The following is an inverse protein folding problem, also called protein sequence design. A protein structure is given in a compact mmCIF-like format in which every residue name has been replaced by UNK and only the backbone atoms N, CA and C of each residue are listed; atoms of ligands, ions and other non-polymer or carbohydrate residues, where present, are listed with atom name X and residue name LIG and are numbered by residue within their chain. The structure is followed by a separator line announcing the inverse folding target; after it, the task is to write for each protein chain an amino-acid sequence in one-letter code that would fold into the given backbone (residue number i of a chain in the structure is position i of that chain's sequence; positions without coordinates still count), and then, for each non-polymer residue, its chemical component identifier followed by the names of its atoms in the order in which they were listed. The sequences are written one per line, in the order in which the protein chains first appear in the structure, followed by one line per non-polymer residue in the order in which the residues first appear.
data_IF_169311365519
#
_entry.id   IF_169311365519
#
_cell.length_a   1.000
_cell.length_b   1.000
_cell.length_c   1.000
_cell.angle_alpha   90.00
_cell.angle_beta   90.00
_cell.angle_gamma   90.00
#
_symmetry.space_group_name_H-M   'P 1'
#
loop_
_entity.id
_entity.type
_entity.pdbx_description
1 polymer ?
#
# COMPACT_ATOMS: atom_id res chain seq x y z
N UNK A 1 -8.27 -0.77 9.18
CA UNK A 1 -7.37 -0.66 7.53
C UNK A 1 -8.25 0.32 6.57
N UNK A 2 -7.44 1.29 5.39
CA UNK A 2 -8.15 1.97 4.78
C UNK A 2 -8.58 0.77 3.34
N UNK A 3 -9.34 1.06 3.28
CA UNK A 3 -9.71 0.27 2.03
C UNK A 3 -9.24 0.28 0.57
N UNK A 4 -8.45 -0.16 -0.16
CA UNK A 4 -7.92 0.05 -1.43
C UNK A 4 -9.08 0.11 -2.51
N UNK A 5 -9.36 1.44 -2.56
CA UNK A 5 -10.81 1.34 -3.69
C UNK A 5 -10.12 1.70 -5.34
N UNK A 6 -9.28 0.64 -5.50
CA UNK A 6 -8.68 0.69 -7.18
C UNK A 6 -8.49 -0.87 -7.91
N UNK A 7 -9.32 -1.54 -7.12
CA UNK A 7 -9.34 -2.64 -7.50
C UNK A 7 -10.46 -3.83 -7.73
N UNK A 8 -10.76 -4.05 -8.96
CA UNK A 8 -11.97 -4.44 -9.62
C UNK A 8 -11.54 -5.45 -10.16
N UNK A 9 -12.28 -7.09 -9.81
CA UNK A 9 -12.89 -7.34 -8.76
C UNK A 9 -11.89 -6.88 -7.17
N UNK A 10 -13.04 -7.01 -6.09
CA UNK A 10 -12.31 -6.44 -4.67
C UNK A 10 -11.03 -7.53 -4.28
N UNK A 11 -10.23 -7.15 -4.08
CA UNK A 11 -8.64 -7.57 -3.47
C UNK A 11 -9.13 -7.41 -2.11
N UNK A 12 -8.92 -8.39 -1.55
CA UNK A 12 -9.27 -8.68 -0.14
C UNK A 12 -8.41 -7.80 1.16
N UNK A 13 -7.82 -6.64 0.19
CA UNK A 13 -7.70 -5.41 1.47
C UNK A 13 -5.86 -6.01 1.90
N UNK A 14 -5.48 -4.94 2.32
CA UNK A 14 -4.46 -5.27 3.64
C UNK A 14 -5.26 -6.60 4.75
N UNK A 15 -4.71 -7.26 5.56
CA UNK A 15 -4.79 -8.12 6.48
C UNK A 15 -3.88 -7.83 7.54
N UNK A 16 -4.30 -7.39 8.93
CA UNK A 16 -2.91 -7.62 9.83
C UNK A 16 -3.47 -8.99 10.24
N UNK A 17 -1.60 -9.64 10.48
CA UNK A 17 -1.53 -10.87 11.01
C UNK A 17 -1.43 -10.90 12.24
N UNK A 18 -1.61 -11.45 12.64
CA UNK A 18 -1.34 -12.29 14.81
C UNK A 18 0.40 -11.91 15.03
N UNK A 19 1.36 -11.96 14.19
CA UNK A 19 2.36 -11.85 14.84
C UNK A 19 2.85 -10.32 14.45
N UNK A 20 2.49 -9.42 14.42
CA UNK A 20 2.01 -7.97 14.30
C UNK A 20 2.65 -7.82 12.91
N UNK A 21 2.49 -8.25 11.82
CA UNK A 21 2.48 -7.80 10.52
C UNK A 21 1.75 -7.51 9.74
N UNK A 22 1.68 -6.86 8.11
CA UNK A 22 0.54 -7.12 7.38
C UNK A 22 0.84 -7.84 6.49
N UNK A 23 -0.39 -8.70 5.22
CA UNK A 23 -0.48 -9.29 4.70
C UNK A 23 -1.17 -8.15 3.74
N UNK A 24 -0.60 -8.29 2.35
CA UNK A 24 -1.18 -7.77 0.87
C UNK A 24 -1.31 -7.99 0.34
N UNK A 25 -2.34 -8.64 -0.31
CA UNK A 25 -2.30 -9.54 -1.43
C UNK A 25 -2.07 -8.89 -2.50
N UNK A 26 -1.42 -9.66 -3.59
CA UNK A 26 -1.04 -9.18 -4.79
C UNK A 26 -2.04 -9.15 -5.53
N UNK A 27 -2.24 -8.24 -6.28
CA UNK A 27 -2.95 -7.45 -7.26
C UNK A 27 -2.86 -8.14 -8.83
N UNK A 28 -4.25 -8.76 -9.09
CA UNK A 28 -4.00 -9.14 -10.58
C UNK A 28 -2.96 -8.50 -11.62
N UNK A 29 -1.90 -9.12 -12.79
CA UNK A 29 -0.46 -9.02 -12.81
C UNK A 29 -1.40 -7.90 -14.13
N UNK A 30 -0.66 -6.40 -14.29
CA UNK A 30 0.51 -6.49 -14.05
C UNK A 30 0.77 -6.25 -12.65
N UNK A 31 0.00 -5.76 -12.06
CA UNK A 31 0.09 -4.46 -10.91
C UNK A 31 1.13 -5.79 -9.67
N UNK A 32 0.70 -7.00 -9.46
CA UNK A 32 1.10 -7.62 -8.01
C UNK A 32 2.80 -7.83 -8.28
N UNK A 33 2.93 -8.48 -9.69
CA UNK A 33 4.25 -8.49 -9.71
C UNK A 33 5.14 -7.71 -9.97
N UNK A 34 4.76 -6.30 -10.76
CA UNK A 34 5.29 -4.88 -10.63
C UNK A 34 5.88 -5.12 -8.87
N UNK A 35 5.13 -5.30 -7.98
CA UNK A 35 5.08 -4.45 -6.75
C UNK A 35 5.79 -5.56 -5.84
N UNK A 36 5.98 -6.71 -6.17
CA UNK A 36 6.45 -7.78 -5.45
C UNK A 36 7.88 -7.70 -5.96
N UNK A 37 8.26 -7.99 -7.38
CA UNK A 37 9.51 -7.23 -8.71
C UNK A 37 10.68 -6.52 -7.65
N UNK A 38 9.61 -4.85 -7.33
CA UNK A 38 9.79 -3.71 -6.89
C UNK A 38 10.42 -4.23 -5.08
N UNK A 39 9.93 -4.84 -4.75
CA UNK A 39 10.00 -5.54 -2.68
C UNK A 39 11.66 -6.17 -3.44
N UNK A 40 11.53 -7.53 -4.15
CA UNK A 40 12.50 -7.64 -4.29
C UNK A 40 13.73 -7.11 -4.61
N UNK A 41 13.44 -6.36 -5.34
CA UNK A 41 14.75 -5.49 -6.31
C UNK A 41 15.34 -4.92 -5.02
N UNK A 42 14.37 -4.07 -3.90
CA UNK A 42 15.05 -3.21 -3.36
C UNK A 42 15.46 -3.79 -1.64
N UNK A 43 14.97 -4.88 -1.44
CA UNK A 43 14.97 -5.61 -0.39
C UNK A 43 15.93 -6.67 -0.68
N UNK A 44 16.30 -7.01 -1.14
CA UNK A 44 17.24 -8.62 -2.08
C UNK A 44 18.72 -8.43 -1.23
N UNK A 45 19.06 -9.82 -1.01
CA UNK A 45 20.06 -9.93 -0.35
C UNK A 45 21.72 -9.47 -1.00
N UNK A 46 21.59 -9.57 -2.36
CA UNK A 46 22.65 -9.25 -3.23
C UNK A 46 22.23 -7.55 -3.68
N UNK A 47 21.45 -6.54 -2.97
CA UNK A 47 21.54 -5.55 -3.35
C UNK A 47 22.12 -4.71 -2.57
N UNK A 48 23.32 -4.02 -3.58
CA UNK A 48 24.14 -3.11 -2.56
C UNK A 48 24.13 -1.75 -3.33
N UNK A 49 23.14 -1.21 -3.80
CA UNK A 49 23.18 -0.12 -4.34
C UNK A 49 22.41 0.99 -3.23
N UNK A 50 23.39 1.38 -2.81
CA UNK A 50 23.20 2.86 -2.23
C UNK A 50 21.57 3.72 -2.64
N UNK A 51 21.17 4.17 -3.23
CA UNK A 51 19.87 4.49 -3.54
C UNK A 51 18.90 3.59 -3.06
N UNK A 52 18.81 2.20 -3.49
CA UNK A 52 18.03 1.26 -2.41
C UNK A 52 18.05 1.07 -0.65
N UNK A 53 19.39 1.13 -0.62
CA UNK A 53 19.51 0.91 0.98
C UNK A 53 19.42 2.41 1.20
N UNK A 54 19.18 2.91 1.08
CA UNK A 54 18.78 4.05 1.76
C UNK A 54 17.18 4.48 1.62
N UNK A 55 16.64 3.86 0.31
CA UNK A 55 14.91 3.84 -0.07
C UNK A 55 14.35 3.10 1.47
N UNK A 56 15.23 1.98 1.51
CA UNK A 56 14.97 0.83 2.86
C UNK A 56 13.90 1.96 3.84
N UNK A 57 14.66 2.82 4.62
CA UNK A 57 14.53 3.91 5.52
C UNK A 57 13.15 4.45 5.52
N UNK A 58 12.44 4.55 4.16
CA UNK A 58 11.51 4.53 3.86
C UNK A 58 10.18 3.95 3.71
N UNK A 59 10.30 3.19 3.14
CA UNK A 59 9.75 1.60 2.90
C UNK A 59 9.48 1.11 4.35
N UNK A 60 7.95 0.12 4.34
CA UNK A 60 7.77 -0.83 5.34
C UNK A 60 8.82 -2.09 5.21
N UNK A 61 9.37 -2.68 5.77
CA UNK A 61 10.20 -3.51 5.54
C UNK A 61 9.24 -5.36 5.15
N UNK A 62 10.06 -5.57 3.84
CA UNK A 62 9.65 -6.69 3.21
C UNK A 62 10.39 -8.10 3.49
N UNK A 63 8.99 -8.69 4.36
CA UNK A 63 9.38 -10.23 5.26
C UNK A 63 9.32 -11.03 4.05
N UNK A 64 9.44 -11.21 2.69
CA UNK A 64 9.09 -12.24 1.91
C UNK A 64 7.40 -11.93 1.14
N UNK A 65 7.38 -13.00 0.25
CA UNK A 65 5.65 -13.69 0.05
C UNK A 65 4.83 -15.12 1.50
N UNK A 66 4.37 -14.40 1.57
CA UNK A 66 2.87 -15.83 2.12
C UNK A 66 1.77 -15.88 1.48
N UNK A 67 1.53 -17.75 1.75
CA UNK A 67 0.74 -18.15 1.09
C UNK A 67 -0.12 -18.96 1.77
N UNK A 68 -1.69 -18.94 2.23
CA UNK A 68 -2.35 -19.82 3.43
C UNK A 68 -2.28 -21.10 2.84
N UNK A 69 -2.58 -21.57 4.09
CA UNK A 69 -2.27 -23.36 3.55
C UNK A 69 -3.44 -23.89 3.39
N UNK A 70 -5.10 -23.39 3.09
CA UNK A 70 -6.47 -23.45 2.73
C UNK A 70 -6.59 -22.68 1.08
N UNK A 71 -5.57 -22.27 1.10
CA UNK A 71 -5.46 -21.33 -0.36
C UNK A 71 -4.52 -21.04 -1.04
N UNK A 72 -3.72 -22.24 -1.49
CA UNK A 72 -2.76 -22.23 -2.58
C UNK A 72 -2.38 -21.02 -2.96
N UNK A 73 -3.30 -20.89 -3.88
CA UNK A 73 -3.34 -19.59 -4.94
C UNK A 73 -3.20 -18.47 -5.19
N UNK A 74 -3.94 -18.20 -3.52
CA UNK A 74 -3.85 -16.75 -2.81
C UNK A 74 -2.19 -16.35 -2.32
N UNK A 75 -1.47 -15.33 -3.26
CA UNK A 75 -0.35 -15.00 -2.71
C UNK A 75 -0.46 -13.50 -1.97
N UNK A 76 0.67 -13.69 -1.48
CA UNK A 76 0.75 -12.05 -0.41
C UNK A 76 2.51 -11.37 -0.32
N UNK A 77 2.15 -9.88 -0.24
CA UNK A 77 3.06 -9.94 -0.10
C UNK A 77 3.12 -9.91 1.69
N UNK A 78 4.13 -10.03 2.84
CA UNK A 78 4.63 -9.98 3.82
C UNK A 78 5.04 -8.78 4.15
N UNK A 79 4.67 -7.71 4.65
CA UNK A 79 4.95 -6.49 5.41
C UNK A 79 5.21 -6.03 6.57
N UNK A 80 6.01 -5.47 7.36
CA UNK A 80 6.09 -4.71 8.54
C UNK A 80 4.48 -3.86 8.39
N UNK A 81 4.13 -3.74 9.85
CA UNK A 81 3.06 -3.10 10.08
C UNK A 81 3.80 -1.81 10.80
N UNK A 82 3.66 -0.52 10.44
CA UNK A 82 4.22 0.34 10.25
C UNK A 82 3.38 0.78 11.89
N UNK A 83 2.00 0.97 11.82
CA UNK A 83 1.41 0.92 12.79
C UNK A 83 1.32 0.85 14.27
N UNK A 84 1.99 -0.77 14.31
CA UNK A 84 1.89 -1.02 15.14
C UNK A 84 2.60 -1.03 16.65
N UNK A 85 3.50 0.09 16.92
CA UNK A 85 4.10 1.02 17.39
C UNK A 85 3.34 2.06 18.28
N UNK A 86 2.40 2.31 17.52
CA UNK A 86 1.26 3.30 18.47
C UNK A 86 -0.24 2.92 18.86
N UNK A 87 -0.22 3.03 20.01
CA UNK A 87 -1.33 2.46 20.70
C UNK A 87 -2.98 3.45 19.70
N UNK A 88 -3.00 4.12 19.77
CA UNK A 88 -4.33 4.75 19.07
C UNK A 88 -3.39 5.94 17.61
N UNK A 89 -3.35 4.50 16.61
CA UNK A 89 -2.49 5.16 15.64
C UNK A 89 -4.04 6.30 14.81
N UNK A 90 -3.16 7.46 14.27
CA UNK A 90 -4.09 7.99 13.64
C UNK A 90 -3.29 8.03 11.85
N UNK A 91 -4.23 7.43 11.02
CA UNK A 91 -3.76 6.81 9.78
C UNK A 91 -4.04 8.29 8.31
N UNK A 92 -3.29 8.35 7.91
CA UNK A 92 -3.94 9.23 6.80
C UNK A 92 -3.20 8.55 5.45
N UNK A 93 -3.79 8.36 4.30
CA UNK A 93 -3.18 7.66 3.32
C UNK A 93 -3.35 8.79 1.88
N UNK A 94 -2.27 8.68 1.45
CA UNK A 94 -1.70 10.16 0.51
C UNK A 94 -1.42 9.36 -0.86
N UNK A 95 -2.43 9.61 -1.91
CA UNK A 95 -1.38 9.36 -3.10
C UNK A 95 -0.61 10.45 -3.86
N UNK A 96 0.47 10.29 -4.42
CA UNK A 96 1.52 11.42 -4.80
C UNK A 96 1.85 11.58 -5.92
N UNK A 97 1.77 12.64 -6.94
CA UNK A 97 2.64 12.04 -7.75
C UNK A 97 1.72 12.90 -9.09
N UNK A 98 1.98 13.84 -10.20
CA UNK A 98 0.56 14.49 -11.03
C UNK A 98 -0.16 13.58 -11.35
N UNK A 99 -0.04 12.76 -12.26
CA UNK A 99 -0.62 11.39 -12.82
C UNK A 99 -0.75 10.23 -11.90
N UNK A 100 -1.88 9.71 -11.86
CA UNK A 100 -2.25 8.42 -11.43
C UNK A 100 -2.11 7.56 -11.99
N UNK A 101 -2.13 7.71 -13.13
CA UNK A 101 -1.72 6.56 -14.37
C UNK A 101 -0.74 6.09 -14.98
N UNK A 102 -0.26 4.67 -15.05
CA UNK A 102 1.31 4.42 -15.52
C UNK A 102 1.49 4.34 -17.11
N UNK A 103 2.92 4.98 -17.28
CA UNK A 103 2.84 5.70 -18.83
C UNK A 103 2.77 4.45 -19.95
N UNK A 104 2.49 3.14 -19.42
CA UNK A 104 1.91 2.33 -20.53
C UNK A 104 0.09 1.47 -20.06
N UNK A 105 -0.70 2.75 -19.33
CA UNK A 105 -2.08 2.86 -19.29
C UNK A 105 -2.74 3.14 -20.34
N UNK A 106 -3.84 2.22 -21.17
CA UNK A 106 -4.57 2.34 -22.04
C UNK A 106 -5.35 3.74 -22.08
N UNK A 107 -5.64 4.25 -23.33
CA UNK A 107 -6.29 6.06 -23.38
C UNK A 107 -7.58 5.50 -22.41
N UNK A 108 -8.37 4.41 -22.33
CA UNK A 108 -9.64 4.51 -21.42
C UNK A 108 -9.17 4.47 -19.56
N UNK A 109 -7.80 3.84 -19.41
CA UNK A 109 -7.55 4.01 -18.21
C UNK A 109 -6.74 5.41 -17.84
N UNK A 110 -6.66 5.89 -18.72
CA UNK A 110 -5.67 7.20 -18.45
C UNK A 110 -6.97 8.66 -18.21
N UNK A 111 -7.56 8.05 -18.89
CA UNK A 111 -9.18 8.82 -18.68
C UNK A 111 -9.91 8.45 -17.34
N UNK A 112 -10.18 6.85 -17.50
CA UNK A 112 -10.80 6.93 -15.65
C UNK A 112 -9.65 7.42 -14.47
N UNK A 113 -8.90 7.52 -15.28
CA UNK A 113 -7.83 8.19 -13.71
C UNK A 113 -8.16 9.71 -13.12
N UNK A 114 -8.09 10.01 -14.70
CA UNK A 114 -8.29 12.18 -14.77
C UNK A 114 -9.49 12.42 -14.44
N UNK A 115 -10.31 11.10 -14.86
CA UNK A 115 -11.68 11.88 -14.24
C UNK A 115 -12.44 11.65 -12.66
N UNK A 116 -11.33 10.54 -11.81
CA UNK A 116 -11.29 10.48 -10.35
C UNK A 116 -11.20 11.47 -9.79
N UNK A 117 -9.82 12.39 -10.29
CA UNK A 117 -9.27 13.81 -9.56
C UNK A 117 -8.70 14.46 -10.58
N UNK A 118 -9.26 15.41 -10.91
CA UNK A 118 -8.90 16.28 -12.25
C UNK A 118 -7.47 17.29 -11.62
N UNK A 119 -7.54 17.78 -10.36
CA UNK A 119 -7.07 18.78 -9.87
C UNK A 119 -5.59 17.95 -9.24
N UNK A 120 -5.32 16.21 -9.84
CA UNK A 120 -4.16 15.73 -9.78
C UNK A 120 -2.97 16.56 -10.20
N UNK A 121 -3.07 16.85 -11.96
CA UNK A 121 -2.42 17.23 -12.52
C UNK A 121 -1.30 18.87 -11.64
N UNK A 122 -2.20 19.55 -11.23
CA UNK A 122 -1.86 20.79 -10.60
C UNK A 122 -1.62 20.89 -8.98
N UNK A 123 -2.55 20.07 -8.07
CA UNK A 123 -1.73 19.29 -6.68
C UNK A 123 -1.16 19.33 -6.47
N UNK A 124 -0.86 17.66 -7.47
CA UNK A 124 0.09 16.74 -7.17
C UNK A 124 0.11 15.48 -6.68
N UNK A 125 -1.03 15.47 -5.51
CA UNK A 125 -1.61 14.70 -4.74
C UNK A 125 -3.15 14.38 -4.08
N UNK A 126 -3.43 13.36 -3.28
CA UNK A 126 -4.77 13.02 -2.90
C UNK A 126 -5.06 12.09 -2.21
N UNK A 127 -5.67 12.98 -0.98
CA UNK A 127 -6.02 11.89 0.19
C UNK A 127 -6.93 10.98 -0.01
N UNK A 128 -6.36 9.61 0.11
CA UNK A 128 -7.23 8.63 -0.37
C UNK A 128 -8.17 8.16 0.79
N UNK A 129 -7.96 8.48 2.38
CA UNK A 129 -8.48 7.97 3.70
C UNK A 129 -7.74 8.78 4.87
N UNK A 130 -8.65 8.62 6.11
CA UNK A 130 -7.76 9.06 6.90
C UNK A 130 -8.66 8.41 8.29
N UNK A 131 -8.24 7.63 8.85
CA UNK A 131 -8.83 7.72 10.36
C UNK A 131 -7.86 8.14 11.45
N UNK A 132 -8.55 9.24 12.26
CA UNK A 132 -8.12 10.09 13.35
C UNK A 132 -8.73 9.48 14.42
N UNK A 133 -7.86 9.66 15.72
CA UNK A 133 -8.30 9.03 17.23
C UNK A 133 -8.53 10.03 17.75
N UNK A 134 -10.14 10.42 17.96
CA UNK A 134 -10.62 11.43 18.96
C UNK A 134 -10.11 10.50 20.24
N UNK A 135 -9.50 11.87 21.15
CA UNK A 135 -9.21 12.11 23.13
C UNK A 135 -10.61 12.00 23.62
N UNK A 136 -11.46 11.14 23.55
CA UNK A 136 -12.62 11.66 24.43
C UNK A 136 -12.89 11.31 25.29
N UNK A 137 -11.75 12.29 25.98
CA UNK A 137 -11.81 12.63 27.58
C UNK A 137 -12.97 12.20 28.54
N UNK A 138 -12.62 11.19 29.82
CA UNK A 138 -14.35 11.33 30.22
C UNK A 138 -14.65 12.40 30.65
N UNK A 139 -16.14 12.72 30.28
CA UNK A 139 -16.53 14.13 30.83
C UNK A 139 -16.80 13.28 32.23
N UNK A 140 -16.74 13.97 33.51
CA UNK A 140 -16.83 13.19 34.70
C UNK A 140 -18.25 13.72 34.45
N UNK A 141 -18.80 12.13 35.19
CA UNK A 141 -19.81 12.22 36.09
C UNK A 141 -20.08 12.87 37.09
#
# INVERSE_FOLDING_TARGET
MLHCGFCTPPCAGMLQHPDGTVLKQLQPPPRGPRELNFYNMVFGSSCHEHVFLELRKFLPKFLGTWTPTTSPNELYLKLEDVTRKFNKPCIMDVKIGKKSYDPDASAEKVQQQISKYPLMEEIGFLVLGMRVEEDRGKRGK
#
